data_IF_586744979948
#
_entry.id   IF_586744979948
#
_cell.length_a   1.000
_cell.length_b   1.000
_cell.length_c   1.000
_cell.angle_alpha   90.00
_cell.angle_beta   90.00
_cell.angle_gamma   90.00
#
_symmetry.space_group_name_H-M   'P 1'
#
loop_
_entity.id
_entity.type
_entity.pdbx_description
1 polymer ?
#
# COMPACT_ATOMS: atom_id res chain seq x y z
N UNK A 1 21.26 -5.13 -20.14
CA UNK A 1 20.79 -4.23 -20.98
C UNK A 1 19.79 -5.45 -21.82
N UNK A 2 19.02 -5.83 -21.24
CA UNK A 2 18.14 -7.49 -21.54
C UNK A 2 16.93 -6.34 -22.48
N UNK A 3 16.71 -6.60 -23.42
CA UNK A 3 15.33 -5.99 -24.34
C UNK A 3 14.11 -7.13 -24.28
N UNK A 4 12.70 -6.94 -23.89
CA UNK A 4 11.92 -7.96 -23.84
C UNK A 4 11.41 -8.02 -25.02
N UNK A 5 10.62 -9.20 -25.85
CA UNK A 5 10.03 -9.48 -26.83
C UNK A 5 9.11 -9.70 -26.35
N UNK A 6 7.94 -8.94 -27.16
CA UNK A 6 6.66 -9.02 -27.15
C UNK A 6 6.00 -10.20 -28.91
N UNK A 7 5.48 -11.40 -29.11
CA UNK A 7 5.10 -11.89 -29.70
C UNK A 7 3.61 -11.52 -29.92
N UNK A 8 3.00 -10.99 -30.90
CA UNK A 8 1.64 -10.30 -31.56
C UNK A 8 1.65 -11.04 -32.65
N UNK A 9 0.07 -11.97 -32.54
CA UNK A 9 -0.50 -12.37 -33.62
C UNK A 9 -0.75 -11.63 -33.92
N UNK A 10 -0.88 -10.89 -35.76
CA UNK A 10 -2.01 -9.91 -36.34
C UNK A 10 -3.00 -10.99 -37.29
N UNK A 11 -3.89 -10.80 -37.14
CA UNK A 11 -4.96 -10.90 -38.13
C UNK A 11 -6.08 -9.43 -38.18
N UNK A 12 -6.31 -9.26 -39.77
CA UNK A 12 -6.76 -8.04 -39.64
C UNK A 12 -8.15 -8.31 -39.63
N UNK A 13 -9.13 -7.13 -38.71
CA UNK A 13 -10.38 -6.55 -39.67
C UNK A 13 -10.98 -5.46 -39.03
N UNK A 14 -11.13 -4.34 -39.22
CA UNK A 14 -11.41 -2.80 -39.02
C UNK A 14 -12.52 -2.82 -38.39
N UNK A 15 -12.71 -1.85 -37.14
CA UNK A 15 -12.53 -1.61 -35.97
C UNK A 15 -14.54 -1.02 -35.99
N UNK A 16 -14.81 -2.20 -34.46
CA UNK A 16 -15.36 -1.50 -34.08
C UNK A 16 -15.61 -0.83 -32.75
N UNK A 17 -15.35 0.44 -33.15
CA UNK A 17 -14.58 1.20 -31.47
C UNK A 17 -15.51 0.99 -30.29
N UNK A 18 -15.61 -0.42 -29.46
CA UNK A 18 -15.97 -0.10 -28.18
C UNK A 18 -14.73 0.16 -27.31
N UNK A 19 -14.74 1.04 -26.87
CA UNK A 19 -13.92 1.43 -25.77
C UNK A 19 -13.94 -0.23 -24.53
N UNK A 20 -13.05 -0.59 -25.21
CA UNK A 20 -12.83 -1.95 -23.81
C UNK A 20 -11.76 -1.25 -22.82
N UNK A 21 -12.80 -1.02 -21.79
CA UNK A 21 -11.76 -0.26 -20.57
C UNK A 21 -10.88 -2.06 -19.84
N UNK A 22 -9.45 -1.04 -20.97
CA UNK A 22 -8.01 -2.15 -20.62
C UNK A 22 -7.57 -2.51 -19.23
N UNK A 23 -8.33 -3.25 -18.59
CA UNK A 23 -7.48 -3.55 -17.27
C UNK A 23 -5.97 -4.16 -17.54
N UNK A 24 -5.16 -3.95 -16.87
CA UNK A 24 -3.98 -4.70 -16.84
C UNK A 24 -3.93 -5.31 -15.69
N UNK A 25 -3.54 -6.64 -16.24
CA UNK A 25 -3.35 -7.75 -15.52
C UNK A 25 -2.14 -8.06 -15.43
N UNK A 26 -1.51 -8.00 -13.91
CA UNK A 26 -0.27 -8.49 -13.54
C UNK A 26 0.36 -9.67 -12.50
N UNK A 27 0.29 -10.76 -12.89
CA UNK A 27 0.99 -11.76 -12.04
C UNK A 27 1.82 -11.91 -11.99
N UNK A 28 2.45 -11.86 -10.32
CA UNK A 28 3.00 -11.89 -9.52
C UNK A 28 3.76 -13.03 -8.65
N UNK A 29 4.94 -13.73 -9.54
CA UNK A 29 5.25 -15.24 -8.98
C UNK A 29 6.94 -15.49 -8.87
N UNK A 30 7.51 -14.55 -9.05
CA UNK A 30 8.76 -14.42 -8.21
C UNK A 30 8.50 -13.26 -6.81
N UNK A 31 9.82 -13.45 -6.03
CA UNK A 31 9.27 -12.86 -4.77
C UNK A 31 9.86 -11.35 -4.74
N UNK A 32 10.59 -11.11 -5.96
CA UNK A 32 10.73 -9.23 -5.20
C UNK A 32 10.19 -8.55 -6.75
N UNK A 33 9.42 -9.75 -7.60
CA UNK A 33 8.50 -8.28 -8.86
C UNK A 33 7.48 -7.80 -8.08
N UNK A 34 6.66 -7.79 -7.08
CA UNK A 34 6.13 -7.05 -6.49
C UNK A 34 6.71 -5.61 -6.02
N UNK A 35 8.24 -5.62 -5.63
CA UNK A 35 8.81 -4.61 -5.39
C UNK A 35 9.01 -4.05 -6.28
N UNK A 36 9.80 -4.96 -7.38
CA UNK A 36 9.52 -4.17 -9.18
C UNK A 36 8.84 -2.94 -9.54
N UNK A 37 7.80 -3.97 -9.25
CA UNK A 37 6.59 -3.36 -9.45
C UNK A 37 6.26 -1.69 -9.43
N UNK A 38 6.14 -2.12 -7.69
CA UNK A 38 5.13 -0.96 -6.94
C UNK A 38 6.15 0.26 -6.68
N UNK A 39 7.77 -0.44 -6.30
CA UNK A 39 8.45 0.60 -5.78
C UNK A 39 9.17 1.15 -6.91
N UNK A 40 10.09 0.57 -7.73
CA UNK A 40 11.06 1.17 -8.82
C UNK A 40 10.47 1.29 -9.79
N UNK A 41 9.32 0.66 -10.41
CA UNK A 41 8.59 1.48 -11.32
C UNK A 41 8.23 2.46 -11.64
N UNK A 42 8.43 3.74 -12.94
CA UNK A 42 7.84 5.09 -12.58
C UNK A 42 7.37 5.57 -13.44
N UNK A 43 6.42 6.13 -13.81
CA UNK A 43 4.74 5.25 -12.98
C UNK A 43 4.61 4.19 -12.60
N UNK A 44 4.76 3.53 -11.68
CA UNK A 44 4.29 1.88 -11.42
C UNK A 44 2.96 1.52 -12.10
N UNK A 45 1.60 2.84 -12.05
CA UNK A 45 0.18 2.42 -12.34
C UNK A 45 -0.21 3.50 -13.39
N UNK A 46 -0.49 2.80 -14.80
CA UNK A 46 -0.64 4.03 -15.62
C UNK A 46 -1.82 3.71 -16.59
N UNK A 47 -2.58 2.46 -16.23
CA UNK A 47 -4.08 2.05 -16.47
C UNK A 47 -4.97 1.57 -14.97
N UNK A 48 -5.74 1.24 -15.23
CA UNK A 48 -6.24 0.15 -14.21
C UNK A 48 -5.48 -0.80 -14.35
N UNK A 49 -5.38 -1.48 -12.77
CA UNK A 49 -4.29 -2.17 -12.98
C UNK A 49 -4.79 -3.71 -11.82
N UNK A 50 -5.11 -4.70 -12.22
CA UNK A 50 -4.70 -5.77 -10.89
C UNK A 50 -3.55 -6.33 -11.35
N UNK A 51 -3.42 -6.46 -9.66
CA UNK A 51 -2.09 -7.80 -9.44
C UNK A 51 -2.76 -8.71 -8.78
N UNK A 52 -2.35 -9.66 -9.08
CA UNK A 52 -2.46 -11.05 -8.56
C UNK A 52 -1.25 -11.72 -8.03
N UNK A 53 -1.15 -12.34 -7.01
CA UNK A 53 -0.24 -12.36 -6.09
C UNK A 53 -0.06 -14.02 -5.94
N UNK A 54 0.98 -14.75 -5.82
CA UNK A 54 0.94 -16.20 -5.71
C UNK A 54 0.77 -16.34 -4.48
N UNK A 55 -0.02 -17.26 -3.89
CA UNK A 55 -0.11 -17.71 -2.35
C UNK A 55 1.21 -18.90 -2.50
N UNK A 56 2.17 -19.34 -3.09
CA UNK A 56 2.99 -20.36 -2.63
C UNK A 56 4.31 -19.70 -2.34
N UNK A 57 4.88 -18.13 -2.58
CA UNK A 57 5.90 -17.62 -2.47
C UNK A 57 5.41 -16.56 -0.89
N UNK A 58 6.86 -16.26 -0.82
CA UNK A 58 6.61 -15.03 0.15
C UNK A 58 7.07 -13.72 -0.91
N UNK A 59 6.50 -12.58 -0.93
CA UNK A 59 6.89 -11.36 -1.69
C UNK A 59 7.64 -10.49 -0.75
N UNK A 60 8.85 -10.16 -1.32
CA UNK A 60 9.99 -9.37 -0.03
C UNK A 60 9.83 -8.19 -0.73
N UNK A 61 9.84 -7.30 0.48
CA UNK A 61 10.12 -5.83 0.11
C UNK A 61 11.52 -5.44 0.26
N UNK A 62 12.33 -4.75 0.15
CA UNK A 62 13.48 -4.85 0.50
C UNK A 62 13.72 -3.46 1.51
N UNK A 63 13.93 -3.59 2.63
CA UNK A 63 14.34 -2.59 3.39
C UNK A 63 14.84 -1.06 2.84
N UNK A 64 15.44 -0.87 1.65
CA UNK A 64 16.31 -0.01 1.09
C UNK A 64 15.67 1.61 0.84
N UNK A 65 14.28 0.93 1.02
CA UNK A 65 12.97 1.84 0.31
C UNK A 65 12.20 2.36 1.80
N UNK A 66 12.23 4.17 1.79
CA UNK A 66 11.54 4.39 2.69
C UNK A 66 9.86 3.99 2.83
N UNK A 67 9.11 4.46 1.57
CA UNK A 67 8.08 4.17 0.98
C UNK A 67 8.06 3.83 0.13
N UNK A 68 7.22 2.82 -0.80
CA UNK A 68 6.67 2.42 -2.18
C UNK A 68 5.91 3.24 -2.19
N UNK A 69 6.16 4.32 -3.23
CA UNK A 69 4.96 5.36 -2.93
C UNK A 69 4.38 4.99 -4.83
N UNK A 70 3.04 5.13 -4.34
CA UNK A 70 2.15 4.50 -6.13
C UNK A 70 0.98 5.81 -5.66
N UNK A 71 1.83 6.95 -6.99
CA UNK A 71 1.13 7.72 -6.91
C UNK A 71 0.22 7.32 -8.30
N UNK A 72 -0.94 7.98 -8.51
CA UNK A 72 -2.01 7.21 -9.93
C UNK A 72 -3.31 7.61 -9.36
N UNK A 73 -4.03 8.33 -10.29
CA UNK A 73 -5.39 8.27 -10.47
C UNK A 73 -6.35 7.26 -10.78
N UNK A 74 -5.87 6.18 -11.62
CA UNK A 74 -6.45 5.15 -11.57
C UNK A 74 -6.77 4.24 -10.91
N UNK A 75 -7.77 3.28 -11.03
CA UNK A 75 -8.02 1.94 -10.10
C UNK A 75 -6.63 1.21 -9.90
N UNK A 76 -6.66 0.62 -8.80
CA UNK A 76 -5.77 -0.39 -8.58
C UNK A 76 -6.09 -1.54 -7.23
N UNK A 77 -6.45 -3.16 -7.88
CA UNK A 77 -6.73 -4.13 -7.35
C UNK A 77 -5.42 -4.87 -6.78
N UNK A 78 -4.82 -5.32 -5.67
CA UNK A 78 -4.00 -5.85 -5.29
C UNK A 78 -4.07 -7.26 -4.21
N UNK A 79 -4.66 -8.64 -5.00
CA UNK A 79 -5.08 -9.63 -4.47
C UNK A 79 -3.82 -10.87 -4.48
N UNK A 80 -4.62 -11.84 -3.75
CA UNK A 80 -3.81 -13.19 -4.01
C UNK A 80 -4.37 -14.06 -4.95
N UNK A 81 -4.08 -14.62 -5.91
CA UNK A 81 -4.16 -15.98 -6.46
C UNK A 81 -5.07 -17.10 -6.27
N UNK A 82 -5.28 -16.85 -4.67
CA UNK A 82 -5.88 -18.12 -4.49
C UNK A 82 -7.44 -17.98 -3.02
N UNK A 83 -8.27 -18.61 -2.78
CA UNK A 83 -8.92 -18.71 -1.83
C UNK A 83 -7.79 -17.99 -0.71
N UNK A 84 -6.67 -18.59 -0.02
CA UNK A 84 -5.80 -17.75 0.90
C UNK A 84 -4.97 -16.66 0.64
N UNK A 85 -4.74 -16.07 2.05
CA UNK A 85 -3.60 -15.05 1.45
C UNK A 85 -2.18 -14.97 1.03
N UNK A 86 -2.05 -14.02 0.57
CA UNK A 86 -0.80 -13.88 0.00
C UNK A 86 -0.06 -13.21 0.84
N UNK A 87 1.41 -13.80 1.21
CA UNK A 87 2.27 -12.91 2.35
C UNK A 87 3.34 -12.17 1.41
N UNK A 88 3.34 -10.64 1.85
CA UNK A 88 4.13 -9.66 1.80
C UNK A 88 4.95 -9.23 3.08
N UNK A 89 5.90 -9.82 2.82
CA UNK A 89 7.41 -9.33 4.24
C UNK A 89 8.50 -8.23 3.86
N UNK A 90 8.32 -7.29 4.93
CA UNK A 90 9.08 -6.25 4.27
C UNK A 90 10.31 -6.36 5.18
N UNK A 91 10.68 -7.61 5.89
CA UNK A 91 11.80 -7.98 6.97
C UNK A 91 12.35 -9.03 5.65
N UNK A 92 13.51 -8.54 5.33
CA UNK A 92 14.12 -9.75 4.23
C UNK A 92 15.15 -10.69 5.31
N UNK A 93 15.23 -11.67 5.30
CA UNK A 93 16.71 -12.68 5.91
C UNK A 93 17.84 -12.53 5.51
N UNK A 94 18.96 -11.63 6.49
CA UNK A 94 19.96 -11.67 6.36
C UNK A 94 20.82 -9.67 6.58
N UNK A 95 19.61 -9.25 7.21
CA UNK A 95 20.25 -7.77 7.16
C UNK A 95 19.19 -7.47 8.35
N UNK A 96 19.13 -7.60 9.92
CA UNK A 96 18.48 -7.39 10.70
C UNK A 96 18.45 -7.06 11.91
N UNK A 97 19.62 -6.24 11.64
CA UNK A 97 20.49 -5.10 13.17
C UNK A 97 19.96 -3.67 13.00
N UNK A 98 19.57 -2.88 11.96
CA UNK A 98 19.54 -1.45 11.74
C UNK A 98 18.32 -0.98 10.83
N UNK A 99 17.91 -1.32 9.94
CA UNK A 99 17.40 -1.13 8.92
C UNK A 99 15.56 -0.46 8.56
N UNK A 100 15.87 0.31 8.69
CA UNK A 100 14.14 0.76 8.36
C UNK A 100 13.34 -0.03 7.35
N UNK A 101 12.44 -0.09 7.85
CA UNK A 101 11.49 -1.33 7.17
C UNK A 101 10.34 -0.49 6.19
N UNK A 102 10.19 -0.94 5.00
CA UNK A 102 9.55 -0.48 3.72
C UNK A 102 7.61 -0.43 4.32
N UNK A 103 7.07 0.92 3.84
CA UNK A 103 5.92 0.67 3.79
C UNK A 103 5.20 1.20 2.52
N UNK A 104 3.74 0.86 2.23
CA UNK A 104 3.56 1.57 1.09
C UNK A 104 2.26 2.60 1.50
N UNK A 105 2.80 4.08 0.19
CA UNK A 105 1.75 4.87 0.37
C UNK A 105 1.04 5.12 -0.96
N UNK A 106 -0.18 4.88 -1.13
CA UNK A 106 -1.25 5.10 -2.23
C UNK A 106 -1.84 5.99 -2.33
N UNK A 107 -1.48 7.25 -3.41
CA UNK A 107 -1.66 8.94 -3.25
C UNK A 107 -2.51 8.75 -4.64
N UNK A 108 -3.44 9.86 -4.41
CA UNK A 108 -4.33 10.22 -5.29
C UNK A 108 -5.10 8.40 -6.09
N UNK A 109 -5.02 7.50 -5.05
CA UNK A 109 -5.46 6.27 -5.88
C UNK A 109 -7.28 6.70 -6.00
N UNK A 110 -8.05 6.60 -7.38
CA UNK A 110 -9.86 6.55 -7.63
C UNK A 110 -10.12 5.48 -6.45
N UNK A 111 -9.69 3.92 -7.14
CA UNK A 111 -10.36 2.85 -6.33
C UNK A 111 -8.99 2.12 -6.04
N UNK A 112 -8.71 1.79 -4.80
CA UNK A 112 -7.91 0.69 -3.99
C UNK A 112 -8.73 -0.35 -3.66
N UNK A 113 -8.76 -1.53 -3.98
CA UNK A 113 -9.00 -2.63 -3.22
C UNK A 113 -7.01 -3.27 -3.12
N UNK A 114 -7.46 -3.75 -2.09
CA UNK A 114 -6.86 -4.81 -0.94
C UNK A 114 -7.32 -6.07 -0.52
N UNK A 115 -7.15 -6.91 -1.06
CA UNK A 115 -7.94 -8.03 -0.73
C UNK A 115 -7.20 -9.38 -0.47
N UNK A 116 -7.04 -10.48 0.63
CA UNK A 116 -6.35 -11.24 1.06
C UNK A 116 -4.97 -11.52 0.89
N UNK A 117 -5.02 -10.41 2.06
CA UNK A 117 -3.20 -10.06 1.97
C UNK A 117 -2.86 -10.37 3.31
N UNK A 118 -1.60 -10.66 3.50
CA UNK A 118 -0.65 -10.19 5.05
C UNK A 118 0.32 -9.81 4.52
N UNK A 119 0.36 -8.65 5.66
CA UNK A 119 1.69 -7.95 5.49
C UNK A 119 2.40 -7.99 6.84
N UNK A 120 3.50 -8.44 6.71
CA UNK A 120 4.54 -9.18 8.09
C UNK A 120 5.71 -8.11 8.07
N UNK A 121 6.02 -7.52 8.99
CA UNK A 121 7.64 -7.06 9.35
C UNK A 121 7.56 -5.46 8.83
N UNK A 122 6.44 -5.03 8.06
CA UNK A 122 6.46 -3.89 7.44
C UNK A 122 6.01 -2.79 8.60
N UNK A 123 6.65 -1.14 7.65
CA UNK A 123 6.26 0.55 8.61
C UNK A 123 7.58 1.09 8.55
N UNK A 124 7.34 2.76 7.54
CA UNK A 124 8.64 3.14 7.08
C UNK A 124 7.75 4.72 7.83
N UNK A 125 9.19 5.42 8.50
CA UNK A 125 8.83 6.45 8.64
C UNK A 125 7.90 7.59 8.16
N UNK A 126 6.96 8.39 8.76
CA UNK A 126 6.11 9.38 7.48
C UNK A 126 7.01 10.99 7.06
N UNK A 127 8.78 10.80 7.82
CA UNK A 127 9.59 11.32 7.63
C UNK A 127 9.91 11.51 5.96
N UNK A 128 10.02 13.01 5.28
CA UNK A 128 10.44 12.82 3.84
C UNK A 128 9.74 12.34 2.88
N UNK A 129 8.18 12.08 3.57
CA UNK A 129 7.36 12.28 2.29
C UNK A 129 6.85 13.36 1.92
N UNK A 130 6.28 14.12 0.89
CA UNK A 130 6.06 14.99 0.07
C UNK A 130 4.67 15.34 0.44
N UNK A 131 3.81 13.96 0.52
CA UNK A 131 2.48 14.18 1.19
C UNK A 131 2.05 14.21 2.67
N UNK A 132 3.09 13.66 3.30
CA UNK A 132 3.36 14.50 4.60
C UNK A 132 3.91 16.13 5.19
N UNK A 133 4.61 16.24 4.17
CA UNK A 133 5.09 18.17 4.32
C UNK A 133 3.84 18.87 3.74
N UNK A 134 3.16 18.01 3.30
CA UNK A 134 1.61 18.83 3.10
C UNK A 134 0.57 18.43 4.26
N UNK A 135 0.22 17.54 5.09
CA UNK A 135 -0.45 17.48 6.02
C UNK A 135 0.76 18.04 6.95
N UNK A 136 2.10 18.48 7.34
CA UNK A 136 2.35 18.96 8.82
C UNK A 136 2.99 20.38 8.13
N UNK A 137 1.84 20.94 7.50
CA UNK A 137 2.36 21.89 6.99
C UNK A 137 1.12 22.83 8.26
N UNK A 138 1.48 24.19 8.16
CA UNK A 138 1.24 24.84 9.80
C UNK A 138 -0.42 25.19 9.33
N UNK A 139 -1.39 25.02 8.28
CA UNK A 139 -2.67 25.02 8.34
C UNK A 139 -3.68 23.73 8.92
N UNK A 140 -3.10 22.59 9.12
CA UNK A 140 -3.57 21.77 9.91
C UNK A 140 -2.68 21.08 11.84
N UNK A 141 -4.68 21.19 12.01
CA UNK A 141 -3.80 21.00 13.92
C UNK A 141 -3.25 19.56 14.31
N UNK A 142 -2.89 18.50 13.68
CA UNK A 142 -2.31 17.46 13.50
C UNK A 142 -0.86 17.34 12.68
N UNK A 143 0.16 17.20 13.08
CA UNK A 143 1.15 17.04 13.11
C UNK A 143 2.05 15.90 13.02
N UNK A 144 2.32 14.96 11.95
CA UNK A 144 3.73 13.72 11.83
C UNK A 144 4.61 14.17 12.20
N UNK A 145 5.45 13.51 13.56
CA UNK A 145 6.72 13.95 13.39
C UNK A 145 7.30 12.65 13.14
N UNK A 146 8.47 13.25 12.69
CA UNK A 146 10.03 11.87 12.32
C UNK A 146 9.55 10.14 13.16
N UNK A 147 9.23 10.51 13.81
CA UNK A 147 9.18 8.91 14.98
C UNK A 147 7.93 8.50 14.69
N UNK A 148 7.04 8.86 13.69
CA UNK A 148 5.78 8.23 13.47
C UNK A 148 5.78 7.41 12.16
N UNK A 149 5.43 5.97 12.00
CA UNK A 149 5.46 5.50 10.88
C UNK A 149 4.79 4.87 10.74
N UNK A 150 4.19 4.06 9.64
CA UNK A 150 2.98 3.42 8.71
C UNK A 150 3.09 2.27 7.77
N UNK A 151 3.02 1.33 8.15
CA UNK A 151 2.79 0.26 6.72
C UNK A 151 1.64 0.59 5.14
N UNK A 152 0.77 1.14 5.86
CA UNK A 152 -0.32 1.87 4.66
C UNK A 152 -0.56 2.96 4.50
N UNK A 153 -0.35 3.61 4.09
CA UNK A 153 -0.69 5.35 4.01
C UNK A 153 -1.71 5.39 3.37
N UNK A 154 -2.73 5.88 3.20
CA UNK A 154 -3.37 6.01 2.26
C UNK A 154 -4.47 8.07 2.17
N UNK A 155 -3.43 8.45 2.00
CA UNK A 155 -3.71 9.89 1.23
C UNK A 155 -4.62 10.44 0.35
N UNK A 156 -5.41 10.86 0.52
CA UNK A 156 -6.46 11.08 -0.53
C UNK A 156 -6.91 10.01 -1.86
N UNK A 157 -7.27 8.98 -1.19
CA UNK A 157 -8.16 8.03 -1.85
C UNK A 157 -9.44 8.38 -1.79
N UNK A 158 -10.37 8.12 -3.23
CA UNK A 158 -11.72 8.41 -3.23
C UNK A 158 -12.54 7.06 -2.66
N UNK A 159 -12.45 5.85 -3.29
CA UNK A 159 -12.83 4.28 -2.73
C UNK A 159 -11.45 3.39 -2.43
N UNK A 160 -11.40 3.10 -1.23
CA UNK A 160 -10.90 2.14 -0.57
C UNK A 160 -11.76 1.12 0.38
N UNK A 161 -11.27 -0.32 -0.42
CA UNK A 161 -12.03 -1.03 0.27
C UNK A 161 -10.69 -1.97 0.63
N UNK A 162 -10.31 -2.72 2.00
CA UNK A 162 -9.86 -3.85 2.52
C UNK A 162 -10.55 -4.70 2.93
N UNK A 163 -10.23 -5.82 2.25
CA UNK A 163 -11.02 -7.58 2.77
C UNK A 163 -10.58 -8.27 3.02
N UNK A 164 -10.13 -8.83 3.87
CA UNK A 164 -9.81 -10.30 5.02
C UNK A 164 -8.05 -9.78 4.60
N UNK A 165 -7.67 -8.73 5.49
CA UNK A 165 -6.29 -8.57 5.11
C UNK A 165 -5.72 -8.68 6.52
N UNK A 166 -4.51 -8.73 6.51
CA UNK A 166 -3.90 -9.37 8.25
C UNK A 166 -2.70 -8.35 8.17
N UNK A 167 -2.62 -8.07 9.06
CA UNK A 167 -1.31 -6.88 9.11
C UNK A 167 -0.12 -7.53 11.00
N UNK A 168 0.53 -7.46 10.72
CA UNK A 168 1.15 -8.53 11.65
C UNK A 168 2.41 -7.68 11.89
N UNK A 169 3.44 -8.14 13.10
CA UNK A 169 4.63 -7.56 13.24
C UNK A 169 5.30 -6.12 12.61
N UNK A 170 4.15 -5.13 12.87
CA UNK A 170 4.34 -3.97 12.09
C UNK A 170 4.92 -2.35 12.74
N UNK A 171 5.57 -1.81 12.42
CA UNK A 171 5.97 -0.41 12.97
C UNK A 171 5.07 0.77 12.43
N UNK A 172 5.17 1.00 13.96
CA UNK A 172 3.91 2.71 14.01
C UNK A 172 2.58 2.50 13.26
N UNK A 173 1.69 3.01 12.96
CA UNK A 173 0.30 2.32 12.34
C UNK A 173 0.18 1.56 11.25
N UNK A 174 -0.58 0.81 11.63
CA UNK A 174 -1.08 -0.38 10.55
C UNK A 174 -1.50 0.13 9.42
N UNK A 175 -2.60 0.91 9.84
CA UNK A 175 -3.33 1.87 8.27
C UNK A 175 -3.56 3.75 9.16
N UNK A 176 -2.73 4.27 8.15
CA UNK A 176 -3.34 5.90 8.37
C UNK A 176 -3.61 5.98 6.70
N UNK A 177 -5.19 6.34 6.96
CA UNK A 177 -5.78 7.08 6.35
C UNK A 177 -6.31 8.48 6.41
N UNK A 178 -6.24 9.14 5.00
CA UNK A 178 -6.13 10.33 5.20
C UNK A 178 -7.38 11.16 4.64
N UNK A 179 -8.47 11.68 4.58
CA UNK A 179 -9.33 12.26 3.96
C UNK A 179 -9.80 11.38 2.65
N UNK A 180 -9.77 10.26 3.19
CA UNK A 180 -10.64 9.23 2.60
C UNK A 180 -11.91 9.00 1.78
N UNK A 181 -12.37 9.18 1.15
CA UNK A 181 -13.80 9.91 1.03
C UNK A 181 -14.84 8.39 1.10
N UNK A 182 -14.80 6.99 0.40
CA UNK A 182 -15.36 6.10 0.69
C UNK A 182 -14.54 4.91 1.02
N UNK A 183 -14.80 4.18 2.52
CA UNK A 183 -13.65 3.57 2.70
C UNK A 183 -14.34 2.62 3.70
N UNK A 184 -14.16 0.97 3.01
CA UNK A 184 -14.77 0.11 3.55
C UNK A 184 -13.56 -0.83 4.27
N UNK A 185 -13.62 -1.74 5.05
CA UNK A 185 -12.50 -2.49 6.05
C UNK A 185 -13.70 -3.57 6.62
N UNK A 186 -13.52 -4.66 5.83
CA UNK A 186 -14.38 -5.62 6.27
C UNK A 186 -13.12 -7.14 6.59
N UNK A 187 -13.07 -7.42 7.77
CA UNK A 187 -12.26 -8.52 8.12
C UNK A 187 -10.89 -8.42 7.82
N UNK A 188 -10.76 -6.72 8.65
CA UNK A 188 -9.28 -6.36 8.75
C UNK A 188 -8.82 -6.98 10.10
N UNK A 189 -7.04 -7.70 10.17
CA UNK A 189 -7.20 -8.46 11.29
C UNK A 189 -5.35 -7.48 11.77
N UNK A 190 -5.42 -6.52 12.59
CA UNK A 190 -4.43 -5.98 12.77
C UNK A 190 -3.90 -6.34 14.32
N UNK A 191 -2.50 -7.45 14.60
CA UNK A 191 -2.10 -7.85 15.51
C UNK A 191 -1.09 -7.58 15.78
N UNK A 192 -0.06 -7.33 17.00
CA UNK A 192 1.11 -6.93 17.54
C UNK A 192 1.72 -7.94 18.17
N UNK A 193 2.51 -8.45 18.21
CA UNK A 193 3.44 -9.50 19.42
C UNK A 193 4.22 -8.81 20.66
N UNK A 194 4.28 -9.42 21.73
CA UNK A 194 5.10 -8.86 22.98
C UNK A 194 6.22 -9.21 22.54
N UNK A 195 6.71 -10.39 21.72
CA UNK A 195 8.50 -9.79 21.78
C UNK A 195 8.95 -8.89 20.58
N UNK A 196 7.90 -8.56 19.97
CA UNK A 196 8.20 -7.06 18.93
C UNK A 196 7.72 -6.20 19.60
N UNK A 197 7.24 -5.45 20.70
CA UNK A 197 6.77 -4.46 21.22
C UNK A 197 8.09 -4.55 22.05
N UNK A 198 8.12 -5.06 23.14
CA UNK A 198 9.89 -4.96 24.06
C UNK A 198 10.79 -4.68 23.13
N UNK A 199 10.82 -4.74 21.87
CA UNK A 199 12.22 -4.05 21.03
C UNK A 199 11.80 -2.87 20.80
N UNK A 200 10.38 -2.44 20.34
CA UNK A 200 10.20 -1.30 19.82
C UNK A 200 10.49 -0.15 21.20
N UNK A 201 9.54 -0.40 22.33
CA UNK A 201 10.07 0.12 23.98
C UNK A 201 11.00 0.74 24.13
N UNK A 202 12.43 -0.61 24.30
CA UNK A 202 13.53 -0.10 24.36
C UNK A 202 13.74 0.68 23.61
N UNK A 203 13.47 1.32 22.52
CA UNK A 203 14.30 1.53 21.55
C UNK A 203 13.68 3.68 21.42
N UNK A 204 12.15 3.97 21.76
CA UNK A 204 12.05 4.73 21.37
C UNK A 204 11.27 5.23 20.37
N UNK A 205 11.85 4.78 19.27
CA UNK A 205 12.12 4.87 17.92
C UNK A 205 10.66 4.67 16.77
N UNK A 206 9.83 4.04 17.27
CA UNK A 206 8.57 4.18 16.86
C UNK A 206 7.09 4.49 17.36
N UNK A 207 6.40 5.69 17.26
CA UNK A 207 5.08 6.19 17.62
C UNK A 207 3.23 5.54 16.43
N UNK A 208 2.92 5.05 17.00
CA UNK A 208 1.59 4.77 16.58
C UNK A 208 1.17 3.30 16.90
N UNK A 209 0.18 2.77 16.64
CA UNK A 209 -0.48 1.47 16.55
C UNK A 209 -1.97 1.36 16.53
N UNK A 210 -2.12 0.56 15.79
CA UNK A 210 -3.21 0.45 15.12
C UNK A 210 -4.16 0.88 13.85
N UNK A 211 -5.39 1.20 13.53
CA UNK A 211 -5.45 2.15 12.54
C UNK A 211 -6.06 3.59 12.73
N UNK A 212 -5.38 4.86 12.50
CA UNK A 212 -5.63 6.25 12.30
C UNK A 212 -6.30 6.71 10.85
N UNK A 213 -7.76 6.79 10.86
CA UNK A 213 -8.56 7.76 10.23
C UNK A 213 -8.55 9.38 10.64
N UNK A 214 -8.02 9.95 9.84
CA UNK A 214 -7.80 11.58 10.01
C UNK A 214 -8.54 12.12 8.70
N UNK A 215 -9.48 13.15 9.44
CA UNK A 215 -9.98 14.04 8.28
C UNK A 215 -9.46 15.70 8.52
N UNK A 216 -9.35 16.24 7.52
CA UNK A 216 -8.56 18.12 7.91
C UNK A 216 -9.97 18.91 6.94
N UNK A 217 -10.18 20.09 6.92
CA UNK A 217 -11.30 20.52 7.18
C UNK A 217 -11.16 21.13 5.91
N UNK A 218 -10.36 21.54 4.78
CA UNK A 218 -10.31 21.79 3.78
C UNK A 218 -11.20 21.03 2.79
N UNK A 219 -11.30 18.88 2.69
CA UNK A 219 -12.06 18.52 2.57
C UNK A 219 -13.60 18.48 2.69
N UNK A 220 -13.44 17.99 3.87
CA UNK A 220 -15.31 18.17 4.19
C UNK A 220 -16.18 19.23 4.00
N UNK A 221 -15.93 19.96 3.27
CA UNK A 221 -17.02 20.89 2.72
C UNK A 221 -17.75 20.58 1.40
N UNK A 222 -17.16 20.33 0.56
CA UNK A 222 -17.78 19.22 -0.74
C UNK A 222 -18.14 17.98 -0.80
N UNK A 223 -17.96 17.32 0.18
CA UNK A 223 -18.19 16.07 -0.45
C UNK A 223 -18.52 14.85 1.20
N UNK A 224 -19.13 14.10 0.86
CA UNK A 224 -19.64 12.52 2.49
C UNK A 224 -18.60 12.03 2.12
N UNK A 225 -17.91 11.70 3.29
CA UNK A 225 -17.02 11.14 3.85
C UNK A 225 -17.71 9.98 4.41
N UNK A 226 -17.40 9.10 4.00
CA UNK A 226 -18.46 7.51 4.61
C UNK A 226 -17.27 6.38 4.84
N UNK A 227 -17.28 5.89 6.12
CA UNK A 227 -15.99 5.16 6.43
C UNK A 227 -17.35 3.86 7.44
N UNK A 228 -16.59 2.60 6.88
CA UNK A 228 -17.61 1.24 7.56
C UNK A 228 -16.19 0.56 7.72
N UNK A 229 -16.18 0.01 9.26
CA UNK A 229 -15.45 -1.52 9.36
C UNK A 229 -16.04 -2.17 10.36
N UNK A 230 -16.43 -3.34 9.87
CA UNK A 230 -16.85 -4.70 10.03
C UNK A 230 -15.95 -5.91 10.20
#
# INVERSE_FOLDING_TARGET
>A
MSTYKFKGRADHLAPVIRDSIYLQDIDVTEDNELEQFLCYNNPPVVRDTLVVLSTNITHYISGNVSFCMINTTYSLNITSNSSGPATINCNQPGNHLHWQTTGFSFIYVHSLTLQRLVFRGCGSFLKNSTIIDVINSTEYPFHFTQYQSAVLLFPYINILLIENVTITYYYGFAILAINPVNATMNSLTISVSRKFVNHIISENTYIGTGALLYFTQDYIITDIHTVISN
#
